data_IF_357604737331
#
_entry.id   IF_357604737331
#
_cell.length_a   1.000
_cell.length_b   1.000
_cell.length_c   1.000
_cell.angle_alpha   90.00
_cell.angle_beta   90.00
_cell.angle_gamma   90.00
#
_symmetry.space_group_name_H-M   'P 1'
#
loop_
_entity.id
_entity.type
_entity.pdbx_description
1 polymer ?
#
# COMPACT_ATOMS: atom_id res chain seq x y z
N UNK A 1 12.59 6.44 -0.55
CA UNK A 1 12.61 4.90 -1.57
C UNK A 1 13.50 4.31 -0.24
N UNK A 2 13.02 3.01 -0.25
CA UNK A 2 13.12 1.94 0.63
C UNK A 2 13.81 0.67 0.09
N UNK A 3 14.86 -0.28 0.67
CA UNK A 3 15.78 -1.64 0.43
C UNK A 3 15.01 -2.39 1.46
N UNK A 4 14.02 -3.84 0.80
CA UNK A 4 14.61 -4.69 1.78
C UNK A 4 14.48 -5.90 1.36
N UNK A 5 15.81 -6.59 1.79
CA UNK A 5 16.77 -7.95 1.41
C UNK A 5 15.55 -8.77 2.24
N UNK A 6 15.38 -10.68 1.48
CA UNK A 6 15.19 -11.52 1.90
C UNK A 6 15.60 -12.69 1.68
N UNK A 7 15.30 -14.04 1.93
CA UNK A 7 15.93 -15.01 2.06
C UNK A 7 14.79 -15.87 0.92
N UNK A 8 13.87 -15.34 1.25
CA UNK A 8 12.76 -16.29 0.55
C UNK A 8 12.79 -15.88 -1.62
N UNK A 9 13.36 -15.04 -1.33
CA UNK A 9 13.69 -14.71 -3.28
C UNK A 9 15.27 -15.23 -3.39
N UNK A 10 15.35 -15.98 -4.80
CA UNK A 10 16.99 -16.05 -5.44
C UNK A 10 17.80 -14.87 -5.20
N UNK A 11 19.14 -14.99 -5.30
CA UNK A 11 19.91 -13.48 -4.79
C UNK A 11 19.88 -12.73 -6.50
N UNK A 12 19.51 -13.21 -7.68
CA UNK A 12 19.28 -13.14 -8.57
C UNK A 12 17.83 -12.27 -8.97
N UNK A 13 16.95 -12.48 -8.14
CA UNK A 13 15.09 -11.91 -8.18
C UNK A 13 15.55 -10.64 -7.45
N UNK A 14 15.14 -9.34 -7.96
CA UNK A 14 14.41 -8.44 -7.64
C UNK A 14 12.86 -7.89 -8.10
N UNK A 15 12.71 -6.89 -7.20
CA UNK A 15 11.01 -6.42 -7.52
C UNK A 15 11.16 -4.71 -7.20
N UNK A 16 10.65 -4.08 -8.17
CA UNK A 16 10.52 -2.64 -7.72
C UNK A 16 9.02 -2.39 -7.40
N UNK A 17 8.97 -2.50 -6.49
CA UNK A 17 7.23 -2.66 -5.66
C UNK A 17 6.87 -0.58 -5.30
N UNK A 18 6.12 -0.31 -6.10
CA UNK A 18 5.68 1.24 -5.71
C UNK A 18 4.43 1.32 -5.06
N UNK A 19 4.22 1.79 -3.34
CA UNK A 19 3.13 1.50 -2.72
C UNK A 19 2.69 3.35 -3.03
N UNK A 20 1.20 3.35 -3.25
CA UNK A 20 0.78 4.52 -3.20
C UNK A 20 -0.71 4.29 -2.14
N UNK A 21 -1.15 5.48 -1.22
CA UNK A 21 -1.97 5.41 -0.75
C UNK A 21 -2.73 6.75 -0.54
N UNK A 22 -3.75 6.64 -0.10
CA UNK A 22 -4.41 7.97 0.43
C UNK A 22 -4.62 9.00 -0.58
N UNK A 23 -5.38 8.57 -1.87
CA UNK A 23 -4.89 9.69 -2.98
C UNK A 23 -6.04 10.67 -2.91
N UNK A 24 -7.72 10.18 -2.41
CA UNK A 24 -8.52 10.72 -1.79
C UNK A 24 -8.79 11.45 -2.92
N UNK A 25 -9.19 11.16 -4.11
CA UNK A 25 -10.16 11.45 -5.48
C UNK A 25 -11.52 11.64 -5.53
N UNK A 26 -11.62 13.33 -5.52
CA UNK A 26 -12.90 13.41 -5.46
C UNK A 26 -13.03 15.22 -6.13
N UNK A 27 -13.52 15.94 -5.64
CA UNK A 27 -14.18 17.43 -6.41
C UNK A 27 -12.44 18.44 -6.54
N UNK A 28 -11.74 18.14 -5.63
CA UNK A 28 -11.01 19.03 -5.14
C UNK A 28 -9.38 18.20 -5.63
N UNK A 29 -9.31 17.19 -5.45
CA UNK A 29 -8.44 16.28 -6.25
C UNK A 29 -8.83 15.25 -7.24
N UNK A 30 -9.32 16.24 -8.60
CA UNK A 30 -9.27 15.14 -9.47
C UNK A 30 -8.80 14.90 -10.66
N UNK A 31 -9.25 15.08 -12.44
CA UNK A 31 -8.18 14.34 -13.23
C UNK A 31 -7.21 14.97 -13.20
N UNK A 32 -6.23 16.23 -13.58
CA UNK A 32 -4.96 16.17 -13.24
C UNK A 32 -4.04 15.80 -12.25
N UNK A 33 -4.84 16.02 -11.18
CA UNK A 33 -4.06 15.06 -9.66
C UNK A 33 -3.11 14.07 -9.92
N UNK A 34 -4.63 12.99 -10.69
CA UNK A 34 -4.51 11.68 -10.32
C UNK A 34 -3.87 11.34 -12.07
N UNK A 35 -3.55 12.19 -13.05
CA UNK A 35 -2.47 12.06 -13.73
C UNK A 35 -1.31 12.87 -13.58
N UNK A 36 -0.77 13.66 -12.17
CA UNK A 36 0.25 13.62 -11.67
C UNK A 36 0.88 12.65 -11.21
N UNK A 37 0.12 12.01 -10.56
CA UNK A 37 0.21 10.36 -9.43
C UNK A 37 1.05 9.87 -10.79
N UNK A 38 -0.15 9.59 -11.75
CA UNK A 38 0.79 8.34 -12.75
C UNK A 38 2.00 8.86 -13.04
N UNK A 39 1.82 9.98 -13.94
CA UNK A 39 3.63 10.39 -14.20
C UNK A 39 4.37 10.19 -13.08
N UNK A 40 4.12 10.46 -11.79
CA UNK A 40 5.22 10.16 -11.18
C UNK A 40 5.24 8.66 -10.52
N UNK A 41 4.28 8.29 -10.72
CA UNK A 41 4.19 6.22 -10.31
C UNK A 41 5.30 5.44 -11.70
N UNK A 42 5.23 6.03 -12.98
CA UNK A 42 5.59 5.57 -13.95
C UNK A 42 7.18 6.00 -13.90
N UNK A 43 7.35 7.16 -13.54
CA UNK A 43 9.01 7.83 -13.37
C UNK A 43 9.57 6.73 -12.68
N UNK A 44 8.59 6.08 -11.71
CA UNK A 44 9.86 5.26 -11.43
C UNK A 44 10.42 3.38 -11.94
N UNK A 45 9.68 3.33 -13.07
CA UNK A 45 9.79 2.21 -13.97
C UNK A 45 9.13 0.66 -12.77
N UNK A 46 8.26 0.92 -12.08
CA UNK A 46 7.60 -0.43 -10.99
C UNK A 46 7.23 -1.15 -12.02
N UNK A 47 8.06 -2.52 -11.33
CA UNK A 47 7.10 -4.17 -11.42
C UNK A 47 5.91 -4.15 -10.81
N UNK A 48 5.85 -3.73 -9.89
CA UNK A 48 4.46 -3.86 -8.86
C UNK A 48 3.96 -2.49 -8.83
N UNK A 49 2.43 -2.14 -8.75
CA UNK A 49 1.95 -1.18 -7.62
C UNK A 49 0.97 -1.98 -7.06
N UNK A 50 1.05 -1.03 -5.76
CA UNK A 50 -0.07 -1.59 -4.75
C UNK A 50 -0.59 -0.38 -3.91
N UNK A 51 -1.63 -0.46 -4.00
CA UNK A 51 -2.42 0.65 -3.52
C UNK A 51 -3.16 0.55 -1.86
N UNK A 52 -3.51 1.33 -0.92
CA UNK A 52 -2.96 0.78 0.45
C UNK A 52 -4.28 1.73 0.59
N UNK A 53 -5.41 2.11 -0.05
CA UNK A 53 -6.69 2.68 0.49
C UNK A 53 -6.91 3.90 0.19
N UNK A 54 -7.90 4.72 0.64
CA UNK A 54 -8.71 5.34 0.67
C UNK A 54 -8.25 6.27 -0.99
N UNK A 55 -8.61 5.70 -2.20
CA UNK A 55 -8.69 6.08 -3.61
C UNK A 55 -9.53 7.53 -3.76
N UNK A 56 -10.70 7.11 -3.23
CA UNK A 56 -11.68 8.02 -3.33
C UNK A 56 -11.82 8.97 -1.80
N UNK A 57 -12.34 10.11 -1.61
CA UNK A 57 -12.24 10.40 -0.41
C UNK A 57 -13.93 10.89 -0.12
N UNK A 58 -15.12 11.47 -1.32
CA UNK A 58 -16.24 11.58 -0.38
C UNK A 58 -17.38 10.68 -1.35
N UNK A 59 -17.90 11.15 -2.15
CA UNK A 59 -18.87 10.57 -3.57
C UNK A 59 -18.27 10.51 -4.66
N UNK A 60 -18.67 9.11 -5.31
CA UNK A 60 -18.27 8.29 -6.28
C UNK A 60 -18.91 9.70 -7.84
N UNK A 61 -19.65 10.05 -7.38
CA UNK A 61 -20.22 11.08 -8.73
C UNK A 61 -19.09 11.40 -8.76
N UNK A 62 -18.65 12.50 -7.96
CA UNK A 62 -17.72 13.54 -8.49
C UNK A 62 -16.57 13.03 -9.17
N UNK A 63 -15.94 11.99 -9.12
CA UNK A 63 -15.04 11.06 -9.45
C UNK A 63 -15.38 10.73 -11.29
N UNK A 64 -16.71 10.18 -11.31
CA UNK A 64 -17.48 10.16 -12.26
C UNK A 64 -17.31 11.46 -13.32
N UNK A 65 -17.65 13.06 -12.58
CA UNK A 65 -17.77 14.01 -13.53
C UNK A 65 -16.68 14.55 -13.68
N UNK A 66 -15.54 14.23 -12.69
CA UNK A 66 -14.08 14.88 -13.27
C UNK A 66 -12.88 13.99 -14.17
N UNK A 67 -13.91 12.83 -14.44
CA UNK A 67 -13.17 11.34 -15.13
C UNK A 67 -11.77 11.58 -14.27
N UNK A 68 -11.56 11.25 -12.95
CA UNK A 68 -10.93 11.26 -12.32
C UNK A 68 -9.98 9.56 -11.99
N UNK A 69 -10.46 8.58 -12.51
CA UNK A 69 -9.94 7.92 -12.58
C UNK A 69 -9.45 7.30 -13.88
N UNK A 70 -9.71 7.90 -14.92
CA UNK A 70 -9.71 7.37 -16.38
C UNK A 70 -7.55 7.83 -16.44
N UNK A 71 -7.38 8.41 -15.85
CA UNK A 71 -5.47 8.79 -16.00
C UNK A 71 -4.97 7.61 -15.30
N UNK A 72 -5.69 7.03 -14.54
CA UNK A 72 -4.91 5.64 -13.62
C UNK A 72 -4.81 4.89 -14.39
N UNK A 73 -5.35 4.64 -15.71
CA UNK A 73 -5.31 3.44 -16.91
C UNK A 73 -3.94 3.39 -17.48
N UNK A 74 -3.36 4.48 -17.33
CA UNK A 74 -1.77 4.59 -17.71
C UNK A 74 -0.90 4.07 -16.65
N UNK A 75 -0.81 3.57 -15.75
CA UNK A 75 -0.40 3.20 -15.02
C UNK A 75 0.60 1.64 -15.39
N UNK A 76 1.84 1.88 -15.15
CA UNK A 76 2.71 1.01 -15.90
C UNK A 76 3.22 -0.07 -15.28
N UNK A 77 2.70 -1.22 -14.99
CA UNK A 77 3.16 -2.61 -14.00
C UNK A 77 3.21 -4.08 -14.32
N UNK A 78 4.14 -4.42 -14.88
CA UNK A 78 4.18 -5.75 -15.60
C UNK A 78 3.34 -6.42 -14.83
N UNK A 79 3.66 -6.51 -13.39
CA UNK A 79 3.43 -7.51 -12.56
C UNK A 79 1.87 -7.37 -12.23
N UNK A 80 1.21 -6.08 -12.65
CA UNK A 80 -0.28 -5.38 -12.24
C UNK A 80 -0.49 -4.39 -11.14
N UNK A 81 -1.65 -3.76 -11.26
CA UNK A 81 -2.04 -3.32 -10.12
C UNK A 81 -3.11 -3.84 -9.35
N UNK A 82 -2.76 -3.42 -7.67
CA UNK A 82 -3.62 -4.02 -6.85
C UNK A 82 -3.73 -3.11 -5.99
N UNK A 83 -4.87 -2.97 -5.11
CA UNK A 83 -5.09 -2.73 -3.79
C UNK A 83 -6.30 -2.96 -2.79
N UNK A 84 -5.65 -2.68 -1.66
CA UNK A 84 -7.22 -2.53 -0.71
C UNK A 84 -7.75 -1.67 -0.61
N UNK A 85 -9.18 -1.50 -0.02
CA UNK A 85 -10.13 -0.33 0.16
C UNK A 85 -9.71 0.13 1.58
N UNK A 86 -9.77 1.65 1.74
CA UNK A 86 -9.54 2.39 2.92
C UNK A 86 -10.74 2.83 3.59
N UNK A 87 -10.90 3.71 4.52
CA UNK A 87 -12.44 3.98 5.16
C UNK A 87 -13.29 4.23 4.16
N UNK A 88 -12.76 5.59 3.49
CA UNK A 88 -13.26 6.66 2.59
C UNK A 88 -14.14 5.69 1.34
N UNK A 89 -12.99 4.65 0.65
CA UNK A 89 -13.65 3.95 -0.71
C UNK A 89 -15.08 3.47 -0.22
N UNK A 90 -15.87 2.99 1.10
CA UNK A 90 -17.00 2.85 1.74
C UNK A 90 -17.72 3.73 1.62
N UNK A 91 -17.36 4.98 2.12
CA UNK A 91 -18.69 6.04 1.75
C UNK A 91 -19.84 5.93 1.13
N UNK A 92 -19.41 5.98 -0.58
CA UNK A 92 -20.61 5.93 -1.53
C UNK A 92 -20.27 4.71 -2.79
N UNK A 93 -21.07 3.77 -2.96
CA UNK A 93 -21.22 2.61 -3.77
C UNK A 93 -19.81 1.58 -4.07
N UNK A 94 -19.71 1.30 -2.67
CA UNK A 94 -17.99 0.48 -3.18
C UNK A 94 -17.99 -0.21 -4.30
N UNK A 95 -19.44 -1.14 -4.53
CA UNK A 95 -18.88 -2.17 -5.63
C UNK A 95 -18.84 -1.37 -7.36
N UNK A 96 -19.62 -0.45 -7.44
CA UNK A 96 -19.36 0.23 -8.43
C UNK A 96 -17.90 1.15 -8.42
N UNK A 97 -17.02 1.58 -7.55
CA UNK A 97 -15.90 2.29 -7.75
C UNK A 97 -15.27 0.93 -8.00
N UNK A 98 -15.37 0.18 -7.30
CA UNK A 98 -14.79 -1.64 -7.61
C UNK A 98 -15.27 -2.25 -9.24
N UNK A 99 -15.84 -2.07 -9.80
CA UNK A 99 -16.41 -2.03 -11.09
C UNK A 99 -15.64 -1.02 -12.40
N UNK A 100 -15.13 0.29 -12.07
CA UNK A 100 -14.33 1.41 -12.63
C UNK A 100 -13.11 1.10 -11.96
N UNK A 101 -12.82 0.95 -11.01
CA UNK A 101 -11.26 0.25 -11.03
C UNK A 101 -10.57 -0.77 -11.78
N UNK A 102 -11.55 -1.39 -12.31
CA UNK A 102 -11.28 -2.99 -12.77
C UNK A 102 -10.95 -2.49 -14.30
N UNK A 103 -12.24 -1.79 -14.29
CA UNK A 103 -11.93 -0.91 -16.10
C UNK A 103 -10.82 -0.45 -15.97
N UNK A 104 -9.96 0.04 -15.45
CA UNK A 104 -9.12 0.86 -15.17
C UNK A 104 -7.95 -0.13 -14.79
N UNK A 105 -7.85 -1.45 -15.01
CA UNK A 105 -6.94 -2.24 -14.81
C UNK A 105 -6.69 -2.03 -13.56
N UNK A 106 -7.35 -1.96 -12.35
CA UNK A 106 -6.48 -2.02 -10.92
C UNK A 106 -7.54 -2.98 -10.31
N UNK A 107 -6.91 -3.98 -9.55
CA UNK A 107 -7.69 -5.32 -9.17
C UNK A 107 -7.71 -4.85 -7.40
N UNK A 108 -8.82 -4.78 -6.78
CA UNK A 108 -9.03 -4.61 -5.76
C UNK A 108 -9.25 -5.98 -5.18
N UNK A 109 -8.69 -6.47 -4.01
CA UNK A 109 -8.66 -7.42 -2.90
C UNK A 109 -9.44 -7.00 -1.74
N UNK A 110 -10.37 -7.87 -1.38
CA UNK A 110 -11.13 -7.75 0.24
C UNK A 110 -11.39 -8.90 0.57
N UNK A 111 -10.42 -9.10 1.87
CA UNK A 111 -10.10 -10.27 2.34
C UNK A 111 -9.58 -11.46 1.25
N UNK A 112 -9.02 -10.94 0.63
CA UNK A 112 -8.79 -11.56 -0.90
C UNK A 112 -7.28 -11.73 -1.08
N UNK A 113 -6.69 -12.89 -1.72
CA UNK A 113 -5.26 -13.57 -1.80
C UNK A 113 -5.43 -13.39 -3.28
N UNK A 114 -4.17 -12.88 -4.07
CA UNK A 114 -3.83 -13.44 -5.18
C UNK A 114 -2.12 -13.88 -5.27
N UNK A 115 -1.58 -14.42 -6.41
CA UNK A 115 -0.39 -14.75 -6.71
C UNK A 115 -0.06 -14.29 -7.49
N UNK A 116 0.71 -13.05 -7.84
CA UNK A 116 1.35 -12.14 -8.77
C UNK A 116 2.22 -11.82 -9.63
N UNK A 117 2.96 -13.13 -8.89
CA UNK A 117 4.38 -13.92 -9.70
C UNK A 117 4.99 -15.07 -9.27
N UNK A 118 5.71 -15.94 -9.44
CA UNK A 118 5.80 -17.81 -8.83
C UNK A 118 6.59 -17.80 -7.62
N UNK A 119 7.09 -16.02 -7.21
CA UNK A 119 7.16 -15.87 -5.85
C UNK A 119 6.56 -14.66 -4.83
N UNK A 120 5.99 -14.22 -5.59
CA UNK A 120 5.26 -13.04 -4.99
C UNK A 120 3.63 -13.32 -4.76
N UNK A 121 3.05 -13.12 -3.60
CA UNK A 121 1.49 -13.14 -3.10
C UNK A 121 1.48 -12.16 -2.83
N UNK A 122 -0.20 -11.47 -2.66
CA UNK A 122 -0.41 -10.53 -2.23
C UNK A 122 -2.02 -10.47 -1.88
N UNK A 123 -1.83 -10.10 -0.47
CA UNK A 123 -3.20 -10.03 0.18
C UNK A 123 -3.73 -8.90 0.12
N UNK A 124 -4.99 -7.84 0.06
CA UNK A 124 -6.02 -7.05 0.36
C UNK A 124 -6.81 -7.87 1.32
N UNK A 125 -7.04 -6.63 2.42
CA UNK A 125 -8.26 -6.38 3.43
C UNK A 125 -9.39 -5.82 3.09
N UNK A 126 -10.24 -6.04 3.81
CA UNK A 126 -11.37 -4.90 4.21
C UNK A 126 -11.14 -4.18 5.37
N UNK A 127 -11.21 -2.83 5.08
CA UNK A 127 -11.02 -1.65 5.95
C UNK A 127 -11.05 -1.79 7.75
N UNK A 128 -10.23 -1.65 8.76
CA UNK A 128 -10.98 -1.83 10.16
C UNK A 128 -11.83 -2.41 10.77
N UNK A 129 -12.34 -0.71 9.72
CA UNK A 129 -13.85 -0.27 10.35
C UNK A 129 -14.97 -0.72 9.78
N UNK A 130 -15.02 -1.48 8.83
CA UNK A 130 -15.67 -2.08 7.81
C UNK A 130 -16.35 -3.37 8.07
N UNK A 131 -14.83 -4.09 8.08
CA UNK A 131 -15.12 -5.30 8.59
C UNK A 131 -16.12 -6.18 9.41
N UNK A 132 -17.49 -6.18 9.07
CA UNK A 132 -18.52 -7.12 10.08
C UNK A 132 -18.23 -8.75 9.80
N UNK A 133 -17.45 -9.20 8.57
CA UNK A 133 -16.74 -10.40 8.80
C UNK A 133 -15.51 -10.38 8.77
N UNK A 134 -14.62 -10.86 9.64
CA UNK A 134 -13.00 -11.08 9.67
C UNK A 134 -12.98 -12.61 8.80
N UNK A 135 -12.57 -12.52 7.88
CA UNK A 135 -12.04 -13.77 7.80
C UNK A 135 -10.52 -13.89 8.54
N UNK A 136 -10.36 -14.81 9.25
CA UNK A 136 -9.43 -15.10 10.04
C UNK A 136 -7.99 -14.94 9.20
N UNK A 137 -6.45 -13.70 9.23
CA UNK A 137 -5.46 -13.59 8.63
C UNK A 137 -5.09 -15.20 8.30
N UNK A 138 -4.87 -15.55 9.43
CA UNK A 138 -4.13 -17.08 8.94
C UNK A 138 -5.05 -17.99 7.79
N UNK A 139 -6.80 -17.70 7.77
CA UNK A 139 -6.83 -18.60 6.50
C UNK A 139 -6.48 -18.01 4.99
N UNK A 140 -6.13 -16.73 4.94
CA UNK A 140 -5.34 -15.75 4.17
C UNK A 140 -4.07 -16.26 4.04
N UNK A 141 -3.16 -16.68 4.83
CA UNK A 141 -1.92 -16.61 4.90
C UNK A 141 -1.46 -18.09 4.27
N UNK A 142 -2.38 -18.82 3.53
CA UNK A 142 -2.14 -20.18 3.52
C UNK A 142 -1.03 -19.96 2.44
N UNK A 143 0.09 -21.18 2.31
CA UNK A 143 1.31 -21.13 1.71
C UNK A 143 2.35 -19.45 1.92
N UNK A 144 1.92 -18.93 2.81
CA UNK A 144 2.80 -17.70 2.86
C UNK A 144 4.23 -18.05 3.33
N UNK A 145 4.79 -19.36 3.49
CA UNK A 145 6.10 -19.98 3.61
C UNK A 145 6.70 -20.55 1.94
N UNK A 146 5.75 -20.26 1.08
CA UNK A 146 6.02 -20.43 -0.32
C UNK A 146 6.20 -19.45 -1.08
N UNK A 147 5.77 -18.41 -0.68
CA UNK A 147 5.77 -16.89 -1.32
C UNK A 147 6.21 -15.68 -0.67
N UNK A 148 6.98 -14.52 -0.96
CA UNK A 148 6.87 -13.78 -0.31
C UNK A 148 5.82 -13.05 -0.18
N UNK A 149 5.14 -12.72 1.01
CA UNK A 149 3.39 -12.40 1.17
C UNK A 149 3.44 -11.13 1.42
N UNK A 150 3.30 -10.31 0.79
CA UNK A 150 2.91 -9.28 1.51
C UNK A 150 1.25 -9.21 1.62
N UNK A 151 0.92 -7.93 2.77
CA UNK A 151 -0.48 -8.04 2.98
C UNK A 151 -0.92 -6.42 2.85
N UNK A 152 -1.82 -6.31 1.87
CA UNK A 152 -2.12 -4.92 2.05
C UNK A 152 -3.54 -4.43 3.06
N UNK A 153 -3.29 -3.52 4.18
CA UNK A 153 -4.33 -3.13 4.92
C UNK A 153 -4.18 -1.81 5.44
N UNK A 154 -5.28 -0.96 4.85
CA UNK A 154 -5.22 0.38 5.26
C UNK A 154 -4.99 0.82 6.37
N UNK A 155 -5.99 0.49 7.28
CA UNK A 155 -5.45 1.27 8.99
C UNK A 155 -3.99 0.38 9.35
N UNK A 156 -3.12 0.94 10.15
CA UNK A 156 -2.44 0.02 10.68
C UNK A 156 -1.90 -0.31 12.05
N UNK A 157 -3.07 -1.46 12.25
CA UNK A 157 -3.47 -1.73 13.32
C UNK A 157 -3.84 -3.19 13.29
N UNK A 158 -3.30 -4.11 12.22
CA UNK A 158 -3.06 -5.49 12.62
C UNK A 158 -1.77 -5.89 12.01
N UNK A 159 -0.59 -5.39 12.63
CA UNK A 159 0.66 -5.79 12.33
C UNK A 159 0.82 -6.86 13.16
N UNK A 160 0.48 -7.09 14.18
CA UNK A 160 0.96 -7.98 15.29
C UNK A 160 0.03 -9.62 14.72
N UNK A 161 -1.46 -9.34 14.55
CA UNK A 161 -1.71 -10.44 14.06
C UNK A 161 -1.53 -10.73 12.66
N UNK A 162 -0.57 -9.81 11.80
CA UNK A 162 -0.38 -10.05 10.06
C UNK A 162 1.50 -10.84 10.41
N UNK A 163 2.07 -10.35 11.60
CA UNK A 163 3.29 -10.91 12.04
C UNK A 163 3.27 -12.27 12.49
N UNK A 164 1.78 -12.79 13.29
CA UNK A 164 1.50 -14.47 13.89
C UNK A 164 0.88 -15.33 12.82
N UNK A 165 0.35 -14.81 11.51
CA UNK A 165 0.02 -15.29 10.42
C UNK A 165 0.86 -15.79 9.27
N UNK A 166 1.94 -14.84 9.26
CA UNK A 166 3.04 -15.47 8.89
C UNK A 166 3.39 -14.42 7.42
N UNK A 167 3.21 -13.30 7.39
CA UNK A 167 3.75 -12.39 7.02
C UNK A 167 4.94 -11.66 6.39
N UNK A 168 5.70 -11.33 5.42
CA UNK A 168 6.66 -11.17 5.16
C UNK A 168 6.62 -9.26 5.24
N UNK A 169 5.61 -8.93 4.55
CA UNK A 169 5.30 -7.09 4.48
C UNK A 169 3.88 -7.29 4.77
N UNK A 170 3.94 -5.55 5.20
CA UNK A 170 2.48 -4.78 5.87
C UNK A 170 2.92 -3.53 5.05
N UNK A 171 1.95 -3.53 4.48
CA UNK A 171 1.55 -2.09 3.83
C UNK A 171 0.59 -1.18 4.50
N UNK A 172 0.38 0.40 4.75
CA UNK A 172 -0.63 0.41 5.32
C UNK A 172 -0.24 2.28 5.02
N UNK A 173 -1.46 2.80 4.88
CA UNK A 173 -1.52 4.66 5.44
C UNK A 173 -2.29 5.08 6.07
N UNK A 174 -3.18 6.07 5.90
CA UNK A 174 -4.46 6.16 6.65
C UNK A 174 -4.01 7.33 7.71
N UNK A 175 -2.61 6.99 7.91
CA UNK A 175 -2.96 8.08 9.45
C UNK A 175 -2.35 9.71 8.81
N UNK A 176 -1.80 10.07 7.58
CA UNK A 176 -1.56 10.93 6.76
C UNK A 176 -0.41 11.96 8.23
N UNK A 177 0.13 11.07 8.72
CA UNK A 177 1.02 11.58 9.97
C UNK A 177 0.56 12.70 10.29
N UNK A 178 -0.79 12.44 10.50
CA UNK A 178 -1.92 13.64 11.37
C UNK A 178 -2.21 14.81 10.02
N UNK A 179 -1.59 15.03 9.34
CA UNK A 179 -1.34 16.19 8.33
C UNK A 179 -1.36 17.18 8.80
N UNK A 180 -1.57 17.46 9.86
CA UNK A 180 -1.53 19.26 10.71
C UNK A 180 -0.84 18.79 11.94
N UNK A 181 0.16 19.96 12.04
CA UNK A 181 0.41 19.79 13.33
C UNK A 181 -0.55 20.69 14.52
N UNK A 182 -0.61 19.84 15.95
CA UNK A 182 -0.36 18.63 16.27
C UNK A 182 -0.75 17.54 16.41
N UNK A 183 -1.43 17.02 15.29
CA UNK A 183 -2.08 16.14 15.32
C UNK A 183 -1.07 14.56 15.28
N UNK A 184 -0.12 14.97 14.53
CA UNK A 184 1.17 13.89 14.03
C UNK A 184 0.94 13.02 16.20
N UNK A 185 1.19 14.13 17.18
CA UNK A 185 0.99 13.47 18.94
C UNK A 185 0.50 12.56 19.04
N UNK A 186 -0.88 12.74 18.01
CA UNK A 186 -1.92 11.80 18.12
C UNK A 186 -1.86 10.63 17.65
N UNK A 187 -1.33 10.95 15.91
CA UNK A 187 -1.37 9.31 15.59
C UNK A 187 -0.18 8.38 15.91
N UNK A 188 0.52 9.32 16.61
CA UNK A 188 2.34 8.54 17.18
C UNK A 188 1.27 7.81 18.45
N UNK A 189 0.64 8.37 19.31
CA UNK A 189 0.28 7.29 20.28
C UNK A 189 -1.17 6.84 20.00
N UNK A 190 -1.56 7.11 18.67
CA UNK A 190 -2.46 5.48 18.17
C UNK A 190 -2.15 4.37 17.74
N UNK A 191 -1.12 4.75 16.96
CA UNK A 191 -0.21 3.51 16.12
C UNK A 191 0.73 3.02 16.69
N UNK A 192 0.89 1.93 16.52
CA UNK A 192 2.14 0.86 16.63
C UNK A 192 3.66 1.52 15.94
N UNK A 193 3.06 2.08 14.63
CA UNK A 193 3.92 2.94 13.66
C UNK A 193 3.27 4.01 13.18
N UNK A 194 3.31 5.26 13.03
CA UNK A 194 2.32 6.35 12.23
C UNK A 194 2.56 6.17 10.92
N UNK A 195 4.28 6.03 10.66
CA UNK A 195 5.00 6.43 9.48
C UNK A 195 6.13 6.16 9.25
N UNK A 196 6.59 5.67 7.98
CA UNK A 196 8.21 4.90 7.61
C UNK A 196 8.03 3.22 7.36
N UNK A 197 9.39 3.36 7.39
CA UNK A 197 9.82 1.63 7.47
C UNK A 197 10.06 1.17 9.16
N UNK A 198 9.50 -0.15 9.24
CA UNK A 198 9.44 -0.63 11.00
C UNK A 198 9.98 -2.16 10.41
N UNK A 199 10.50 -2.98 11.22
CA UNK A 199 10.65 -4.23 11.42
C UNK A 199 9.99 -4.60 12.54
N UNK A 200 9.42 -5.72 12.76
CA UNK A 200 8.76 -6.14 14.05
C UNK A 200 8.86 -7.76 14.02
N UNK A 201 9.63 -8.46 14.43
CA UNK A 201 10.29 -10.04 14.26
C UNK A 201 10.36 -10.06 12.58
N UNK A 202 10.21 -10.71 12.15
CA UNK A 202 10.44 -10.85 10.67
C UNK A 202 9.72 -10.42 9.37
N UNK A 203 8.45 -9.55 10.23
CA UNK A 203 7.61 -8.91 9.56
C UNK A 203 7.91 -7.25 9.09
N UNK A 204 8.37 -7.13 7.55
CA UNK A 204 8.55 -5.83 7.57
C UNK A 204 7.29 -4.68 6.97
N UNK A 205 7.35 -3.57 7.94
CA UNK A 205 6.03 -2.70 8.20
C UNK A 205 6.69 -1.30 7.15
N UNK A 206 5.73 -1.13 6.33
CA UNK A 206 5.86 0.24 5.28
C UNK A 206 4.44 0.94 5.76
N UNK A 207 4.52 1.94 6.68
CA UNK A 207 3.15 3.22 6.67
C UNK A 207 3.46 4.31 5.52
N UNK A 208 2.84 4.36 4.38
CA UNK A 208 3.02 5.61 4.31
C UNK A 208 2.12 7.31 4.21
N UNK A 209 2.86 8.01 4.16
CA UNK A 209 2.17 9.73 4.73
C UNK A 209 0.71 9.72 3.66
N UNK A 210 0.54 9.16 2.80
CA UNK A 210 -0.56 8.97 1.38
C UNK A 210 -0.03 10.46 0.58
N UNK A 211 -0.44 10.35 -0.82
CA UNK A 211 -0.37 10.97 -1.87
C UNK A 211 -1.44 12.13 -1.75
N UNK A 212 -2.28 11.75 -2.06
CA UNK A 212 -3.33 13.08 -1.23
C UNK A 212 -3.57 13.63 -0.11
N UNK A 213 -4.66 14.45 0.00
CA UNK A 213 -5.05 14.94 1.64
C UNK A 213 -6.63 14.94 1.47
N UNK A 214 -6.95 14.93 3.04
CA UNK A 214 -8.63 14.63 3.40
C UNK A 214 -8.71 16.38 3.90
N UNK A 215 -10.32 16.16 3.65
CA UNK A 215 -10.41 17.71 4.57
C UNK A 215 -9.78 18.70 3.41
N UNK A 216 -9.38 19.68 4.35
CA UNK A 216 -8.43 21.04 4.25
C UNK A 216 -7.07 21.28 3.62
N UNK A 217 -7.07 21.15 2.22
CA UNK A 217 -6.01 20.99 1.44
C UNK A 217 -4.53 21.84 2.10
N UNK A 218 -4.50 21.37 3.07
CA UNK A 218 -2.93 21.84 4.01
C UNK A 218 -2.48 20.70 4.71
N UNK A 219 -0.92 20.73 4.49
CA UNK A 219 -0.36 20.18 5.02
C UNK A 219 0.87 20.45 5.70
N UNK A 220 1.19 20.71 6.86
CA UNK A 220 2.03 20.86 7.92
C UNK A 220 2.91 20.51 8.33
N UNK A 221 3.01 18.84 8.09
CA UNK A 221 3.84 18.15 8.69
C UNK A 221 4.77 17.34 7.28
N UNK A 222 4.29 16.65 6.52
CA UNK A 222 5.37 15.32 5.50
C UNK A 222 4.18 16.13 4.58
N UNK A 223 5.27 16.19 3.31
CA UNK A 223 4.93 16.15 2.10
C UNK A 223 4.18 14.77 1.42
N UNK A 224 3.25 15.26 0.54
CA UNK A 224 3.09 14.18 -0.34
C UNK A 224 3.76 12.89 -0.91
N UNK A 225 3.70 11.81 -0.77
CA UNK A 225 4.73 10.88 -1.28
C UNK A 225 3.80 9.52 -2.18
N UNK A 226 4.81 8.68 -2.69
CA UNK A 226 4.64 7.61 -3.16
C UNK A 226 6.11 6.80 -2.45
N UNK A 227 5.89 5.74 -2.36
CA UNK A 227 6.77 4.81 -1.61
C UNK A 227 7.86 3.80 -2.88
N UNK A 228 9.15 4.09 -2.97
CA UNK A 228 9.22 2.83 -3.31
C UNK A 228 10.13 2.21 -2.65
N UNK A 229 9.93 0.61 -2.96
CA UNK A 229 10.55 -0.50 -2.60
C UNK A 229 10.99 -1.30 -3.01
N UNK A 230 12.16 -1.23 -3.16
CA UNK A 230 13.31 -2.50 -3.23
C UNK A 230 13.61 -4.00 -3.12
N UNK A 231 12.55 -4.76 -3.01
CA UNK A 231 12.71 -5.74 -2.90
C UNK A 231 13.46 -6.87 -3.80
N UNK A 232 14.62 -7.25 -2.84
CA UNK A 232 15.77 -8.34 -3.27
C UNK A 232 16.42 -9.50 -2.48
N UNK A 233 16.47 -10.45 -3.13
CA UNK A 233 16.85 -11.61 -2.59
C UNK A 233 18.24 -11.36 -2.05
N UNK A 234 18.59 -12.17 -0.84
CA UNK A 234 19.56 -12.26 -0.07
C UNK A 234 20.51 -13.00 -0.88
N UNK A 235 21.78 -11.99 -0.68
CA UNK A 235 22.95 -12.34 -2.02
C UNK A 235 24.21 -12.91 -0.65
N UNK A 236 24.66 -14.21 -1.28
CA UNK A 236 25.66 -15.16 0.09
C UNK A 236 26.67 -14.00 -0.17
N UNK A 237 27.22 -12.73 -0.62
CA UNK A 237 28.17 -12.27 -0.33
C UNK A 237 28.22 -11.43 -0.10
N UNK A 238 27.05 -10.86 0.93
CA UNK A 238 26.98 -9.63 1.85
C UNK A 238 27.03 -10.62 3.15
N UNK A 239 27.58 -12.17 3.07
CA UNK A 239 27.90 -12.59 4.51
C UNK A 239 29.21 -12.90 4.57
N UNK A 240 30.25 -12.60 3.61
CA UNK A 240 31.44 -12.69 4.13
C UNK A 240 32.94 -11.62 4.24
N UNK A 241 32.20 -10.58 4.98
CA UNK A 241 32.83 -9.30 5.61
C UNK A 241 32.60 -9.89 6.78
N UNK A 242 33.34 -10.15 7.47
CA UNK A 242 33.72 -9.83 8.98
C UNK A 242 34.63 -8.68 9.28
N UNK A 243 33.45 -7.87 9.84
CA UNK A 243 34.18 -6.60 10.32
C UNK A 243 35.39 -6.60 11.10
N UNK A 244 35.94 -6.34 10.64
CA UNK A 244 37.76 -6.45 11.14
C UNK A 244 37.21 -5.24 12.12
N UNK A 245 37.37 -5.30 13.00
CA UNK A 245 37.23 -3.60 14.47
C UNK A 245 38.98 -3.73 14.85
N UNK A 246 39.74 -3.09 14.44
CA UNK A 246 40.60 -2.38 14.67
C UNK A 246 40.88 -1.44 15.39
#
# INVERSE_FOLDING_TARGET
>A
TETVVTDKLSSDKQYKIVLVSDIHLGRELGYDYSKGLVELVNAQQPDLVLIAGDIMDERLQYIIEEDSLAPLKELQAPLGVYGAYGNHDYLDRPDELRALLAGNNISILTDESTVVDDKLKVTGLHDYRVSTSIVPLQALSVDNDKYYSILIDHQPRRMDAAAEAGYDMYLAGHTHTGQMFPNRLVTQRMYKLDYGLARFGDLTTVVSNGYGFWGPPVRTELKPEIVVINLQGLSLIHISEPTRQA
#
